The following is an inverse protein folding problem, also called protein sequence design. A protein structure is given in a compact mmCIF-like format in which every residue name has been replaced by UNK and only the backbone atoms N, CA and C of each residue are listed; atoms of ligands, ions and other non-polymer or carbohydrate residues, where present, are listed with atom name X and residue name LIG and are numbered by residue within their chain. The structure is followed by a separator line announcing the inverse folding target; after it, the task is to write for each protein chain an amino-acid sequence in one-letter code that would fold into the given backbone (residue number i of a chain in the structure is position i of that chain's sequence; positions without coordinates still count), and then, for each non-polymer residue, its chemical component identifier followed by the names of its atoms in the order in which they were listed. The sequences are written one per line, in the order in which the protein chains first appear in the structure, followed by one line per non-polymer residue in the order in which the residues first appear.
data_IF_333201500658
#
_entry.id   IF_333201500658
#
_cell.length_a   1.000
_cell.length_b   1.000
_cell.length_c   1.000
_cell.angle_alpha   90.00
_cell.angle_beta   90.00
_cell.angle_gamma   90.00
#
_symmetry.space_group_name_H-M   'P 1'
#
loop_
_entity.id
_entity.type
_entity.pdbx_description
1 polymer ?
#
# COMPACT_ATOMS: atom_id res chain seq x y z
N UNK A 1 -9.82 -28.10 -56.78
CA UNK A 1 -11.00 -27.42 -55.58
C UNK A 1 -10.90 -27.09 -54.53
N UNK A 2 -11.01 -28.48 -53.57
CA UNK A 2 -10.64 -28.71 -52.39
C UNK A 2 -9.27 -27.89 -51.91
N UNK A 3 -8.13 -28.17 -52.43
CA UNK A 3 -6.85 -26.92 -52.09
C UNK A 3 -7.35 -25.97 -51.91
N UNK A 4 -7.63 -25.57 -53.21
CA UNK A 4 -7.86 -23.91 -53.20
C UNK A 4 -8.80 -23.21 -51.95
N UNK A 5 -10.02 -23.69 -51.90
CA UNK A 5 -11.20 -23.66 -50.81
C UNK A 5 -10.27 -23.35 -49.19
N UNK A 6 -9.25 -24.81 -49.53
CA UNK A 6 -8.90 -24.68 -47.57
C UNK A 6 -8.03 -23.72 -47.45
N UNK A 7 -7.05 -23.27 -48.78
CA UNK A 7 -6.37 -22.10 -48.48
C UNK A 7 -7.05 -20.89 -48.19
N UNK A 8 -7.89 -20.55 -49.22
CA UNK A 8 -8.86 -19.44 -48.56
C UNK A 8 -9.61 -19.69 -47.38
N UNK A 9 -9.97 -20.53 -46.44
CA UNK A 9 -10.69 -20.84 -45.54
C UNK A 9 -9.32 -20.45 -44.21
N UNK A 10 -8.24 -21.21 -44.33
CA UNK A 10 -6.95 -21.51 -43.84
C UNK A 10 -6.91 -19.31 -43.36
N UNK A 11 -6.56 -18.81 -44.89
CA UNK A 11 -6.12 -17.26 -45.18
C UNK A 11 -7.31 -16.55 -44.25
N UNK A 12 -8.20 -16.47 -44.23
CA UNK A 12 -9.16 -15.93 -44.05
C UNK A 12 -9.64 -16.10 -42.29
N UNK A 13 -9.06 -17.41 -41.80
CA UNK A 13 -8.97 -17.44 -40.59
C UNK A 13 -7.42 -16.87 -39.92
N UNK A 14 -6.86 -17.34 -40.25
CA UNK A 14 -5.38 -16.34 -40.08
C UNK A 14 -5.48 -14.63 -40.63
N UNK A 15 -6.16 -14.36 -41.02
CA UNK A 15 -7.14 -12.93 -40.96
C UNK A 15 -7.17 -12.68 -39.99
N UNK A 16 -8.47 -13.38 -39.23
CA UNK A 16 -9.57 -13.01 -38.33
C UNK A 16 -8.84 -12.81 -36.90
N UNK A 17 -7.70 -14.37 -36.71
CA UNK A 17 -7.04 -14.48 -36.01
C UNK A 17 -6.10 -12.82 -35.97
N UNK A 18 -5.43 -12.51 -36.74
CA UNK A 18 -4.62 -11.16 -36.78
C UNK A 18 -5.52 -10.32 -36.33
N UNK A 19 -6.60 -9.80 -36.66
CA UNK A 19 -7.06 -8.36 -36.48
C UNK A 19 -7.48 -8.43 -35.03
N UNK A 20 -7.86 -9.91 -34.78
CA UNK A 20 -8.76 -9.86 -33.16
C UNK A 20 -7.24 -9.60 -31.86
N UNK A 21 -6.06 -10.11 -32.40
CA UNK A 21 -4.89 -9.05 -31.70
C UNK A 21 -4.19 -8.02 -31.55
N UNK A 22 -4.53 -7.50 -32.80
CA UNK A 22 -4.61 -5.88 -33.35
C UNK A 22 -5.65 -5.01 -32.58
N UNK A 23 -6.68 -5.88 -32.63
CA UNK A 23 -7.93 -4.82 -31.48
C UNK A 23 -7.70 -4.91 -30.16
N UNK A 24 -7.14 -6.71 -29.66
CA UNK A 24 -6.74 -6.60 -28.14
C UNK A 24 -5.51 -5.98 -27.64
N UNK A 25 -4.41 -5.64 -28.57
CA UNK A 25 -3.26 -5.24 -28.50
C UNK A 25 -3.85 -3.58 -28.00
N UNK A 26 -4.74 -2.83 -29.57
CA UNK A 26 -5.02 -1.62 -29.22
C UNK A 26 -5.69 -0.78 -27.52
N UNK A 27 -6.76 -2.08 -27.72
CA UNK A 27 -7.53 -2.12 -25.78
C UNK A 27 -6.37 -2.36 -24.82
N UNK A 28 -5.63 -2.76 -25.27
CA UNK A 28 -4.11 -2.92 -23.54
C UNK A 28 -3.74 -1.63 -23.68
N UNK A 29 -2.74 -1.43 -24.67
CA UNK A 29 -2.54 0.10 -25.09
C UNK A 29 -3.37 1.67 -24.14
N UNK A 30 -4.70 1.50 -24.60
CA UNK A 30 -5.93 2.09 -24.54
C UNK A 30 -5.75 2.14 -22.63
N UNK A 31 -5.99 0.69 -22.24
CA UNK A 31 -6.81 0.78 -21.19
C UNK A 31 -5.27 0.97 -19.84
N UNK A 32 -3.74 0.58 -20.35
CA UNK A 32 -2.86 0.55 -20.15
C UNK A 32 -2.43 2.71 -19.40
N UNK A 33 -2.99 2.95 -21.01
CA UNK A 33 -2.90 4.69 -20.70
C UNK A 33 -3.60 5.32 -19.99
N UNK A 34 -5.09 4.86 -20.00
CA UNK A 34 -6.06 5.30 -18.94
C UNK A 34 -5.26 5.06 -17.29
N UNK A 35 -4.85 3.70 -17.08
CA UNK A 35 -4.30 3.30 -15.75
C UNK A 35 -3.12 4.34 -15.33
N UNK A 36 -2.42 4.62 -16.03
CA UNK A 36 -1.12 4.78 -15.70
C UNK A 36 -1.19 7.04 -15.58
N UNK A 37 -2.17 7.31 -16.59
CA UNK A 37 -1.83 8.56 -17.00
C UNK A 37 -3.37 9.15 -16.43
N UNK A 38 -4.75 8.68 -16.69
CA UNK A 38 -5.81 9.12 -16.38
C UNK A 38 -6.14 8.85 -14.55
N UNK A 39 -6.15 7.86 -13.98
CA UNK A 39 -6.38 7.16 -12.93
C UNK A 39 -5.40 8.08 -11.96
N UNK A 40 -4.23 8.18 -12.28
CA UNK A 40 -3.53 9.18 -10.85
C UNK A 40 -4.33 10.34 -11.16
N UNK A 41 -4.19 11.23 -12.01
CA UNK A 41 -4.94 12.96 -12.21
C UNK A 41 -6.27 12.59 -11.50
N UNK A 42 -7.24 11.59 -11.66
CA UNK A 42 -8.66 11.46 -10.98
C UNK A 42 -8.88 11.26 -9.67
N UNK A 43 -7.58 10.25 -9.43
CA UNK A 43 -7.44 10.10 -7.66
C UNK A 43 -6.97 11.33 -6.88
N UNK A 44 -6.01 11.83 -7.32
CA UNK A 44 -5.86 13.11 -6.66
C UNK A 44 -7.08 14.18 -7.19
N UNK A 45 -7.25 14.42 -7.94
CA UNK A 45 -8.51 15.80 -8.09
C UNK A 45 -9.70 15.02 -6.66
N UNK A 46 -9.83 13.64 -6.74
CA UNK A 46 -10.57 13.32 -5.68
C UNK A 46 -10.28 13.58 -4.63
N UNK A 47 -9.41 13.53 -4.27
CA UNK A 47 -8.46 13.67 -2.61
C UNK A 47 -8.62 14.62 -2.20
N UNK A 48 -9.06 14.77 -0.72
CA UNK A 48 -9.03 15.70 0.12
C UNK A 48 -7.84 16.96 -0.38
N UNK A 49 -7.96 17.64 0.05
CA UNK A 49 -7.36 18.80 0.27
C UNK A 49 -7.36 19.38 1.69
N UNK A 50 -5.91 19.84 2.48
CA UNK A 50 -5.69 20.41 3.62
C UNK A 50 -5.26 21.50 3.39
N UNK A 51 -5.76 22.50 3.58
CA UNK A 51 -6.24 23.92 3.75
C UNK A 51 -6.02 24.96 5.58
N UNK A 52 -4.82 25.76 5.73
CA UNK A 52 -4.27 26.43 6.56
C UNK A 52 -5.46 27.86 6.64
N UNK A 53 -4.99 28.48 7.58
CA UNK A 53 -6.05 29.61 8.53
C UNK A 53 -6.42 30.68 7.54
N UNK A 54 -4.99 30.56 6.29
CA UNK A 54 -5.31 31.72 4.96
C UNK A 54 -6.02 31.31 3.55
N UNK A 55 -6.43 29.79 3.82
CA UNK A 55 -6.64 29.16 2.55
C UNK A 55 -5.76 29.02 2.04
N UNK A 56 -4.17 28.47 2.15
CA UNK A 56 -3.60 28.12 1.34
C UNK A 56 -3.27 26.49 1.55
N UNK A 57 -2.77 25.33 0.38
CA UNK A 57 -2.80 24.47 0.50
C UNK A 57 -1.89 24.12 1.56
N UNK A 58 -1.61 23.12 2.48
CA UNK A 58 -1.02 22.41 3.13
C UNK A 58 -0.59 21.37 2.85
N UNK A 59 0.88 21.10 2.67
CA UNK A 59 1.14 19.80 2.03
C UNK A 59 0.70 18.70 2.87
N UNK A 60 0.68 17.44 2.84
CA UNK A 60 0.29 16.70 3.07
C UNK A 60 1.55 15.03 3.38
N UNK A 61 1.63 14.82 4.53
CA UNK A 61 2.03 13.60 4.60
C UNK A 61 1.69 12.36 5.30
N UNK A 62 1.34 11.66 4.91
CA UNK A 62 0.49 9.95 4.97
C UNK A 62 1.12 8.82 5.18
N UNK A 63 1.29 8.34 6.20
CA UNK A 63 2.09 7.51 7.45
C UNK A 63 1.05 5.99 7.27
N UNK A 64 1.61 4.98 6.54
CA UNK A 64 0.70 3.75 6.13
C UNK A 64 1.13 3.06 6.88
N UNK A 65 0.78 2.51 8.54
CA UNK A 65 0.76 2.06 9.46
C UNK A 65 -0.80 1.51 10.23
N UNK A 66 -1.32 0.30 9.33
CA UNK A 66 -2.70 -0.27 10.32
C UNK A 66 -2.57 -0.65 11.62
N UNK A 67 -1.68 -1.01 12.12
CA UNK A 67 -1.60 -1.18 13.39
C UNK A 67 -0.89 -0.50 14.51
N UNK A 68 -1.56 1.18 14.47
CA UNK A 68 -1.11 1.94 14.56
C UNK A 68 -1.40 2.40 16.69
N UNK A 69 -2.12 1.54 17.11
CA UNK A 69 -2.48 1.17 18.15
C UNK A 69 -1.96 0.04 19.11
N UNK A 70 -1.67 -1.16 18.81
CA UNK A 70 -0.91 -1.96 19.35
C UNK A 70 -0.06 -1.86 20.48
N UNK A 71 0.81 -0.63 20.81
CA UNK A 71 1.73 -0.60 21.53
C UNK A 71 3.02 -1.19 21.29
N UNK A 72 3.38 -1.48 19.96
CA UNK A 72 4.53 -2.25 19.22
C UNK A 72 5.48 -1.30 19.14
N UNK A 73 7.26 -1.65 18.64
CA UNK A 73 7.98 -1.10 18.45
C UNK A 73 8.00 -0.07 17.38
N UNK A 74 7.24 -0.54 16.14
CA UNK A 74 6.91 -0.08 14.87
C UNK A 74 6.24 1.40 15.21
N UNK A 75 5.17 1.46 16.32
CA UNK A 75 4.64 2.41 16.64
C UNK A 75 5.60 3.38 17.01
N UNK A 76 6.43 2.98 17.82
CA UNK A 76 7.24 4.26 18.62
C UNK A 76 7.76 4.91 17.32
N UNK A 77 8.31 4.51 16.50
CA UNK A 77 9.02 4.77 15.21
C UNK A 77 7.95 5.56 14.20
N UNK A 78 6.93 4.92 13.95
CA UNK A 78 5.68 6.10 13.60
C UNK A 78 5.82 7.32 14.43
N UNK A 79 5.30 7.44 16.03
CA UNK A 79 5.11 8.78 16.41
C UNK A 79 6.36 9.65 16.53
N UNK A 80 6.84 9.13 16.83
CA UNK A 80 8.52 10.06 16.98
C UNK A 80 8.53 10.24 15.64
N UNK A 81 8.18 9.82 14.33
CA UNK A 81 8.32 10.46 13.14
C UNK A 81 7.62 11.88 12.61
N UNK A 82 6.19 11.06 13.14
CA UNK A 82 5.49 12.77 13.26
C UNK A 82 5.79 13.18 14.15
N UNK A 83 5.87 13.13 15.23
CA UNK A 83 6.64 14.51 16.48
C UNK A 83 8.11 15.38 15.66
N UNK A 84 8.48 14.58 14.92
CA UNK A 84 10.24 15.15 14.52
C UNK A 84 9.46 16.36 13.29
N UNK A 85 8.57 15.25 12.28
CA UNK A 85 7.77 16.10 11.49
C UNK A 85 7.42 17.87 11.71
N UNK A 86 6.57 17.27 12.39
CA UNK A 86 5.50 18.47 13.13
C UNK A 86 6.46 19.73 14.16
N UNK A 87 7.54 19.45 14.71
CA UNK A 87 8.67 20.15 15.18
C UNK A 87 9.50 20.96 13.78
N UNK A 88 10.27 20.28 12.25
CA UNK A 88 11.10 20.66 11.55
C UNK A 88 9.70 21.14 10.77
N UNK A 89 8.56 21.09 10.26
CA UNK A 89 7.34 21.28 9.32
C UNK A 89 6.42 21.97 9.41
N UNK A 90 6.12 22.44 10.65
CA UNK A 90 5.06 22.86 11.27
C UNK A 90 3.88 23.30 10.30
N UNK A 91 3.99 23.76 9.02
CA UNK A 91 3.05 23.58 7.91
C UNK A 91 2.34 22.30 7.41
N UNK A 92 3.25 21.37 7.39
CA UNK A 92 2.40 20.09 7.25
C UNK A 92 1.78 19.35 7.86
N UNK A 93 0.72 18.46 7.10
CA UNK A 93 -0.45 17.58 7.37
C UNK A 93 -0.01 16.51 7.82
N UNK A 94 -0.25 15.91 9.07
CA UNK A 94 0.65 14.47 9.01
C UNK A 94 -0.88 13.93 9.30
N UNK A 95 -0.44 12.80 8.16
CA UNK A 95 -1.91 11.64 8.07
C UNK A 95 -1.62 10.32 8.75
N UNK A 96 -2.38 9.75 9.01
CA UNK A 96 -1.68 7.77 9.56
C UNK A 96 -3.26 7.35 9.04
N UNK A 97 -3.05 6.35 7.81
CA UNK A 97 -3.43 5.02 7.24
C UNK A 97 -3.51 4.61 8.32
N UNK A 98 -4.66 4.02 9.32
CA UNK A 98 -4.83 3.13 10.26
C UNK A 98 -6.05 2.31 10.25
N UNK A 99 -6.05 0.66 10.51
CA UNK A 99 -6.90 -0.34 10.72
C UNK A 99 -7.54 -0.42 11.97
N UNK A 100 -6.96 0.55 13.19
CA UNK A 100 -7.34 0.25 14.46
C UNK A 100 -9.08 0.95 14.30
N UNK A 101 -10.34 0.70 13.70
CA UNK A 101 -11.60 1.28 13.10
C UNK A 101 -12.17 1.28 14.92
N UNK A 102 -11.67 0.24 15.79
CA UNK A 102 -12.37 0.37 16.91
C UNK A 102 -11.47 1.25 17.67
N UNK A 103 -10.57 2.38 17.65
CA UNK A 103 -10.17 3.30 18.58
C UNK A 103 -10.56 4.84 17.95
N UNK A 104 -10.58 5.70 18.71
CA UNK A 104 -10.79 7.54 18.55
C UNK A 104 -9.31 7.77 18.24
N UNK A 105 -9.41 8.51 17.50
CA UNK A 105 -7.94 9.52 17.29
C UNK A 105 -7.03 10.30 18.82
N UNK A 106 -8.51 10.42 19.54
CA UNK A 106 -7.81 10.90 20.86
C UNK A 106 -7.28 9.72 21.78
N UNK A 107 -7.78 8.44 21.98
CA UNK A 107 -7.84 6.69 22.28
C UNK A 107 -6.55 6.88 21.75
N UNK A 108 -6.02 6.63 20.59
CA UNK A 108 -4.39 6.52 19.37
C UNK A 108 -3.59 7.16 20.29
N UNK A 109 -4.02 8.42 20.08
CA UNK A 109 -2.59 9.52 20.58
C UNK A 109 -2.54 9.34 22.35
N UNK A 110 -3.69 9.21 23.23
CA UNK A 110 -3.20 9.49 25.10
C UNK A 110 -2.34 7.71 24.51
N UNK A 111 -2.78 6.81 24.08
CA UNK A 111 -1.88 5.70 24.51
C UNK A 111 -0.74 5.86 23.74
N UNK A 112 0.21 6.23 21.97
CA UNK A 112 1.23 6.49 22.26
C UNK A 112 1.78 7.35 23.36
N UNK A 113 1.34 8.57 24.11
CA UNK A 113 1.89 9.54 24.67
C UNK A 113 2.30 8.71 26.44
N UNK A 114 1.33 7.47 26.52
CA UNK A 114 1.84 6.61 27.86
C UNK A 114 2.34 5.95 27.50
N UNK A 115 2.42 4.55 26.46
CA UNK A 115 3.64 3.26 26.07
C UNK A 115 4.90 4.46 25.41
N UNK A 116 4.76 5.19 24.92
CA UNK A 116 6.22 5.86 24.83
C UNK A 116 6.39 7.34 25.08
N UNK A 117 5.62 8.25 25.58
CA UNK A 117 6.37 9.23 25.56
C UNK A 117 6.60 10.20 25.15
N UNK A 118 5.29 10.33 23.82
CA UNK A 118 5.57 11.05 22.55
C UNK A 118 4.09 11.65 23.06
N UNK A 119 4.32 13.11 23.11
CA UNK A 119 3.58 14.21 22.83
C UNK A 119 3.60 14.20 21.61
N UNK A 120 2.30 14.87 20.95
CA UNK A 120 1.92 15.39 19.53
C UNK A 120 1.65 16.06 19.92
N UNK A 121 2.40 17.28 19.08
CA UNK A 121 2.03 19.26 19.21
C UNK A 121 0.59 19.02 18.40
N UNK A 122 0.12 18.72 16.99
CA UNK A 122 -0.62 18.95 16.12
C UNK A 122 -1.06 17.96 15.99
N UNK A 123 -2.82 18.32 15.06
CA UNK A 123 -3.76 17.27 15.38
C UNK A 123 -3.36 16.58 13.83
N UNK A 124 -2.80 15.36 14.31
CA UNK A 124 -3.09 13.97 12.92
C UNK A 124 -4.24 13.92 12.35
N UNK A 125 -4.40 13.82 11.36
CA UNK A 125 -5.20 13.29 10.25
C UNK A 125 -5.72 11.44 10.88
N UNK A 126 -6.53 10.87 10.83
CA UNK A 126 -6.93 9.72 10.55
C UNK A 126 -7.66 8.85 9.68
N UNK A 127 -7.17 8.45 8.51
CA UNK A 127 -7.90 7.72 7.61
C UNK A 127 -8.10 5.81 7.87
N UNK A 128 -9.64 5.78 8.37
CA UNK A 128 -9.59 4.00 8.74
C UNK A 128 -9.94 3.40 7.75
N UNK A 129 -9.07 2.62 7.46
CA UNK A 129 -9.26 1.26 6.69
C UNK A 129 -10.08 -0.04 7.12
N UNK A 130 -10.51 -0.57 6.61
CA UNK A 130 -11.84 -1.88 6.96
C UNK A 130 -11.05 -2.65 6.85
N UNK A 131 -10.17 -3.19 5.60
CA UNK A 131 -9.42 -4.10 4.84
C UNK A 131 -8.69 -4.81 5.73
N UNK A 132 -8.20 -4.31 7.21
CA UNK A 132 -6.80 -4.53 8.12
C UNK A 132 -6.70 -6.03 7.97
N UNK A 133 -7.85 -6.92 7.91
CA UNK A 133 -7.47 -8.29 8.24
C UNK A 133 -6.92 -8.71 7.18
N UNK A 134 -7.05 -8.41 6.27
CA UNK A 134 -6.11 -9.02 5.06
C UNK A 134 -4.15 -9.03 5.26
N UNK A 135 -4.27 -8.48 6.07
CA UNK A 135 -2.71 -8.56 6.57
C UNK A 135 -2.30 -9.51 7.49
N UNK A 136 -3.33 -10.56 8.09
CA UNK A 136 -3.06 -11.33 9.31
C UNK A 136 -2.91 -12.93 8.73
N UNK A 137 -1.27 -12.91 9.21
CA UNK A 137 -1.59 -14.55 9.00
C UNK A 137 -1.96 -15.48 8.75
N UNK A 138 -3.26 -15.69 9.78
CA UNK A 138 -4.19 -16.65 9.97
C UNK A 138 -4.83 -16.90 8.67
N UNK A 139 -5.06 -15.79 7.77
CA UNK A 139 -5.89 -15.61 6.41
C UNK A 139 -5.47 -16.45 5.53
N UNK A 140 -3.82 -17.29 5.64
CA UNK A 140 -2.88 -17.21 4.36
C UNK A 140 -2.35 -18.70 5.31
N UNK A 141 -2.83 -20.03 5.20
CA UNK A 141 -2.46 -21.11 5.97
C UNK A 141 -1.11 -21.90 5.15
N UNK A 142 -1.22 -21.79 3.58
CA UNK A 142 -0.30 -21.42 2.85
C UNK A 142 0.12 -20.21 2.19
N UNK A 143 1.78 -19.95 1.62
CA UNK A 143 2.30 -19.45 1.00
C UNK A 143 1.88 -17.83 1.82
N UNK A 144 2.12 -17.80 2.94
CA UNK A 144 1.66 -16.58 4.33
C UNK A 144 2.23 -15.26 3.86
N UNK A 145 3.77 -15.42 3.35
CA UNK A 145 4.41 -14.44 2.51
C UNK A 145 3.67 -13.44 1.47
N UNK A 146 3.09 -14.80 0.75
CA UNK A 146 2.83 -13.96 -0.65
C UNK A 146 1.09 -13.67 -0.23
N UNK A 147 0.64 -14.51 -0.03
CA UNK A 147 -1.04 -14.11 0.66
C UNK A 147 -0.79 -12.55 1.23
N UNK A 148 0.31 -12.34 2.46
CA UNK A 148 0.42 -10.77 2.80
C UNK A 148 0.25 -10.04 2.50
N UNK A 149 1.37 -10.55 1.14
CA UNK A 149 1.89 -9.15 -0.06
C UNK A 149 1.52 -8.76 -0.58
N UNK A 150 -0.15 -9.63 -0.95
CA UNK A 150 -1.50 -9.25 -2.12
C UNK A 150 -2.21 -8.84 -1.19
N UNK A 151 -2.41 -9.11 -0.09
CA UNK A 151 -3.37 -8.24 1.29
C UNK A 151 -2.67 -7.40 1.45
N UNK A 152 -1.33 -6.67 1.39
CA UNK A 152 -0.89 -5.62 1.72
C UNK A 152 -1.20 -4.45 0.95
N UNK A 153 -1.60 -5.03 -0.96
CA UNK A 153 -1.84 -4.59 -2.37
C UNK A 153 -3.14 -3.91 -1.93
N UNK A 154 -3.86 -4.83 -1.72
CA UNK A 154 -5.61 -4.38 -1.52
C UNK A 154 -5.66 -3.51 -0.14
N UNK A 155 -5.12 -3.52 0.58
CA UNK A 155 -5.49 -2.52 1.80
C UNK A 155 -5.05 -1.26 1.19
N UNK A 156 -3.76 -1.12 0.79
CA UNK A 156 -3.04 0.03 0.24
C UNK A 156 -3.87 0.15 -1.18
N UNK A 157 -4.78 -0.15 -1.65
CA UNK A 157 -5.64 0.68 -3.09
C UNK A 157 -6.69 1.15 -2.02
N UNK A 158 -7.11 0.32 -0.86
CA UNK A 158 -8.19 1.23 -0.19
C UNK A 158 -8.02 2.49 0.56
N UNK A 159 -6.74 2.70 1.19
CA UNK A 159 -5.85 3.40 1.28
C UNK A 159 -5.61 4.74 0.33
N UNK A 160 -5.51 4.58 -1.08
CA UNK A 160 -4.92 5.77 -2.31
C UNK A 160 -6.22 5.62 -2.68
N UNK A 161 -7.52 5.07 -2.49
CA UNK A 161 -8.96 5.43 -2.98
C UNK A 161 -9.82 6.20 -1.72
N UNK A 162 -8.60 6.49 -0.42
CA UNK A 162 -9.91 7.44 0.33
C UNK A 162 -8.83 8.36 0.48
N UNK A 163 -7.37 8.86 0.23
CA UNK A 163 -6.50 9.88 0.16
C UNK A 163 -5.40 9.30 -0.67
N UNK A 164 -5.37 10.59 -1.67
CA UNK A 164 -3.75 10.37 -1.82
C UNK A 164 -2.87 11.62 -1.32
N UNK A 165 -1.79 11.53 -0.71
CA UNK A 165 -0.97 12.28 0.02
C UNK A 165 -0.22 12.83 -1.03
N UNK A 166 0.58 14.09 -0.55
CA UNK A 166 1.65 14.63 -1.19
C UNK A 166 2.89 14.11 -1.18
N UNK A 167 2.82 13.15 0.19
CA UNK A 167 4.13 12.64 0.46
C UNK A 167 3.59 11.10 1.08
N UNK A 168 4.10 10.20 0.48
CA UNK A 168 3.53 8.62 1.01
C UNK A 168 4.79 8.40 1.76
N UNK A 169 4.45 7.06 3.03
CA UNK A 169 5.43 6.98 4.30
C UNK A 169 4.67 5.75 4.53
N UNK A 170 5.69 4.63 4.04
CA UNK A 170 5.38 3.07 4.73
C UNK A 170 6.29 2.78 5.84
N UNK A 171 5.91 2.70 7.31
CA UNK A 171 6.31 2.55 8.28
C UNK A 171 6.37 1.13 9.03
N UNK A 172 5.46 0.20 8.03
CA UNK A 172 5.06 -1.09 8.47
C UNK A 172 6.05 -2.09 7.71
N UNK A 173 6.50 -1.36 6.65
CA UNK A 173 7.43 -2.37 5.82
C UNK A 173 6.72 -3.35 4.63
N UNK A 174 5.18 -3.10 4.20
CA UNK A 174 4.63 -3.54 3.57
C UNK A 174 5.10 -2.64 1.76
N UNK A 175 6.67 -3.23 1.23
CA UNK A 175 7.06 -2.98 0.47
C UNK A 175 5.98 -2.57 -0.79
N UNK A 176 4.59 -3.40 -1.23
CA UNK A 176 4.02 -3.48 -2.49
C UNK A 176 3.08 -2.26 -2.27
N UNK A 177 2.95 -1.73 -1.15
CA UNK A 177 2.08 -0.59 -1.02
C UNK A 177 3.08 0.83 -1.70
N UNK A 178 4.51 0.90 -1.59
CA UNK A 178 5.26 1.37 -2.22
C UNK A 178 4.87 2.08 -4.26
N UNK A 179 5.14 0.93 -4.87
CA UNK A 179 4.92 1.09 -6.31
C UNK A 179 3.51 1.06 -6.54
N UNK A 180 3.24 0.91 -6.06
CA UNK A 180 1.26 1.20 -5.64
C UNK A 180 1.16 2.90 -5.52
N UNK A 181 1.74 3.44 -4.55
CA UNK A 181 1.20 4.96 -4.62
C UNK A 181 2.14 6.21 -5.50
N UNK A 182 3.29 5.26 -5.83
CA UNK A 182 4.19 6.09 -6.70
C UNK A 182 3.78 6.06 -8.13
N UNK A 183 2.85 4.72 -8.70
CA UNK A 183 2.35 4.85 -9.95
C UNK A 183 1.20 5.16 -9.95
N UNK A 184 0.48 4.11 -9.35
CA UNK A 184 -1.19 4.89 -9.43
C UNK A 184 -1.38 6.06 -8.59
N UNK A 185 -0.96 6.32 -7.23
CA UNK A 185 -1.12 7.96 -6.75
C UNK A 185 -0.41 8.98 -7.42
N UNK A 186 0.85 8.86 -8.25
CA UNK A 186 1.99 9.47 -9.11
C UNK A 186 2.74 10.49 -7.58
N UNK A 187 2.39 9.85 -6.38
CA UNK A 187 2.71 10.77 -5.25
C UNK A 187 4.28 9.76 -4.92
N UNK A 188 5.17 11.06 -4.63
CA UNK A 188 6.73 10.52 -3.69
C UNK A 188 6.52 9.54 -3.06
N UNK A 189 7.11 8.54 -2.78
CA UNK A 189 6.92 7.65 -1.89
C UNK A 189 8.21 7.14 -1.09
N UNK A 190 8.50 7.25 0.29
CA UNK A 190 9.63 6.86 1.41
C UNK A 190 8.81 6.15 1.74
N UNK A 191 10.45 4.95 2.87
CA UNK A 191 10.08 4.17 4.05
C UNK A 191 10.69 4.12 4.87
N UNK A 192 10.15 3.40 5.85
CA UNK A 192 11.08 3.19 7.37
C UNK A 192 11.22 1.31 6.90
N UNK A 193 12.35 0.88 6.81
CA UNK A 193 12.24 -0.71 6.69
C UNK A 193 13.13 -0.87 7.65
N UNK A 194 12.87 -1.47 9.14
CA UNK A 194 13.89 -2.24 9.94
C UNK A 194 14.02 -3.37 9.94
N UNK A 195 13.27 -3.87 9.39
CA UNK A 195 13.41 -5.25 8.61
C UNK A 195 12.95 -5.74 7.59
N UNK A 196 13.89 -6.09 6.41
CA UNK A 196 13.73 -6.76 5.27
C UNK A 196 12.29 -7.80 5.55
N UNK A 197 11.55 -7.88 4.57
CA UNK A 197 10.32 -8.98 4.41
C UNK A 197 10.93 -10.69 4.59
N UNK A 198 12.16 -10.69 4.13
CA UNK A 198 12.84 -11.64 5.05
C UNK A 198 14.03 -11.33 5.61
N UNK A 199 14.00 -11.97 6.77
CA UNK A 199 15.38 -12.01 7.38
C UNK A 199 16.27 -12.77 7.08
N UNK A 200 17.58 -13.03 7.77
CA UNK A 200 18.71 -13.79 7.06
C UNK A 200 18.38 -14.81 8.33
N UNK A 201 17.83 -14.64 9.21
CA UNK A 201 17.45 -15.56 10.23
C UNK A 201 16.72 -16.74 10.09
N UNK A 202 15.46 -15.81 9.60
CA UNK A 202 14.27 -16.52 8.86
C UNK A 202 14.74 -18.06 7.52
N UNK A 203 15.71 -17.27 6.91
CA UNK A 203 16.70 -18.04 5.98
C UNK A 203 17.36 -19.01 6.79
N UNK A 204 18.12 -18.70 7.78
CA UNK A 204 18.94 -19.71 8.45
C UNK A 204 17.82 -21.10 9.44
N UNK A 205 16.97 -20.63 9.82
CA UNK A 205 15.58 -21.78 10.20
C UNK A 205 15.48 -22.85 9.22
N UNK A 206 15.31 -22.07 8.05
CA UNK A 206 14.28 -23.13 7.20
C UNK A 206 15.64 -23.95 6.55
N UNK A 207 16.48 -23.29 6.40
CA UNK A 207 17.71 -24.26 5.89
C UNK A 207 18.20 -25.00 7.00
N UNK A 208 18.04 -25.39 8.48
CA UNK A 208 18.28 -25.80 9.65
C UNK A 208 16.50 -27.39 9.84
N UNK A 209 16.02 -26.50 9.25
CA UNK A 209 14.59 -27.54 9.72
C UNK A 209 14.19 -26.87 10.96
N UNK A 210 14.58 -25.59 11.59
CA UNK A 210 13.72 -25.53 12.92
C UNK A 210 12.05 -25.45 12.82
N UNK A 211 11.76 -26.16 13.56
CA UNK A 211 9.96 -25.87 14.15
C UNK A 211 10.05 -24.65 15.15
N UNK A 212 9.23 -23.56 14.16
CA UNK A 212 8.83 -21.92 15.00
C UNK A 212 7.76 -21.67 14.56
N UNK A 213 6.89 -21.03 15.45
CA UNK A 213 5.44 -20.28 14.99
C UNK A 213 5.82 -19.85 13.70
N UNK A 214 6.53 -19.51 13.27
CA UNK A 214 7.19 -19.23 11.96
C UNK A 214 7.94 -19.59 10.63
N UNK A 215 7.77 -21.16 11.16
CA UNK A 215 8.55 -22.22 10.25
C UNK A 215 7.45 -23.34 10.79
N UNK A 216 6.59 -23.95 9.57
CA UNK A 216 5.59 -25.21 10.00
C UNK A 216 6.67 -26.11 9.49
N UNK A 217 6.71 -27.37 10.68
CA UNK A 217 7.55 -28.87 10.41
C UNK A 217 7.61 -29.33 9.21
N UNK A 218 6.56 -29.01 7.75
CA UNK A 218 6.68 -29.70 6.60
C UNK A 218 7.26 -28.82 5.81
N UNK A 219 7.83 -27.36 6.22
CA UNK A 219 8.30 -26.10 5.25
C UNK A 219 10.34 -26.43 5.28
N UNK A 220 10.87 -26.96 4.23
CA UNK A 220 12.21 -27.81 4.50
C UNK A 220 13.27 -27.16 3.76
#
# INVERSE_FOLDING_TARGET
MLLSEFFRLYAGMLSQIASMMIISGIIFIVLFTIMFFILPIWLRWKSKVFLDKNGQKRPSFAFFHPYCNAGGGGERVLWAAIRGLQKRYPKVQCVVYTGDTDATPDEIITRAHQRFNIIIAQKVEFIYLNNRSWLEAVKYPYFTLLGQSIGSVLLGLEALCAFVPDLYIDTMGYAFTLPLFKYLGGCPVSCYVHYPTISTDMLSRVSQRLEAHNNASFIS
#
